data_IF_520204936973
#
_entry.id   IF_520204936973
#
_cell.length_a   1.000
_cell.length_b   1.000
_cell.length_c   1.000
_cell.angle_alpha   90.00
_cell.angle_beta   90.00
_cell.angle_gamma   90.00
#
_symmetry.space_group_name_H-M   'P 1'
#
loop_
_entity.id
_entity.type
_entity.pdbx_description
1 polymer ?
#
# COMPACT_ATOMS: atom_id res chain seq x y z
N UNK A 1 -14.39 18.95 -23.89
CA UNK A 1 -13.60 17.48 -23.78
C UNK A 1 -13.66 17.01 -21.93
N UNK A 2 -15.07 16.67 -21.87
CA UNK A 2 -15.18 16.62 -19.92
C UNK A 2 -15.69 14.69 -19.54
N UNK A 3 -15.84 14.67 -20.96
CA UNK A 3 -16.26 13.13 -20.90
C UNK A 3 -15.66 12.44 -20.38
N UNK A 4 -14.21 11.92 -20.05
CA UNK A 4 -13.03 11.16 -20.05
C UNK A 4 -13.13 11.53 -18.03
N UNK A 5 -13.16 13.11 -17.72
CA UNK A 5 -13.39 13.13 -16.50
C UNK A 5 -14.52 12.78 -15.55
N UNK A 6 -15.85 12.91 -16.49
CA UNK A 6 -16.77 12.47 -15.74
C UNK A 6 -16.75 10.92 -15.81
N UNK A 7 -16.25 10.31 -17.08
CA UNK A 7 -16.17 8.68 -16.34
C UNK A 7 -15.33 8.24 -15.42
N UNK A 8 -14.17 8.99 -15.41
CA UNK A 8 -12.81 8.88 -14.09
C UNK A 8 -13.49 8.79 -13.14
N UNK A 9 -14.44 10.35 -12.30
CA UNK A 9 -14.95 10.35 -11.29
C UNK A 9 -15.53 9.51 -10.51
N UNK A 10 -16.53 8.58 -11.78
CA UNK A 10 -17.56 7.75 -11.32
C UNK A 10 -16.20 6.15 -10.73
N UNK A 11 -15.53 6.14 -11.98
CA UNK A 11 -14.41 4.52 -11.49
C UNK A 11 -13.18 4.40 -10.48
N UNK A 12 -12.61 5.79 -10.59
CA UNK A 12 -11.30 6.00 -9.38
C UNK A 12 -12.01 6.25 -8.42
N UNK A 13 -10.73 5.64 -6.87
CA UNK A 13 -11.00 5.85 -6.22
C UNK A 13 -10.30 7.81 -6.53
N UNK A 14 -11.07 8.55 -5.11
CA UNK A 14 -10.61 9.42 -4.90
C UNK A 14 -9.26 10.67 -5.62
N UNK A 15 -8.06 9.45 -4.25
CA UNK A 15 -6.79 9.86 -4.91
C UNK A 15 -6.18 9.47 -6.45
N UNK A 16 -6.47 8.84 -6.75
CA UNK A 16 -6.14 8.19 -8.19
C UNK A 16 -7.09 9.35 -9.51
N UNK A 17 -7.88 9.58 -8.44
CA UNK A 17 -8.94 10.50 -9.91
C UNK A 17 -8.20 12.06 -9.91
N UNK A 18 -7.35 12.54 -8.90
CA UNK A 18 -7.09 13.88 -8.50
C UNK A 18 -5.38 13.45 -9.41
N UNK A 19 -5.26 12.18 -9.32
CA UNK A 19 -3.64 12.28 -9.98
C UNK A 19 -4.07 12.43 -11.62
N UNK A 20 -5.23 11.71 -12.16
CA UNK A 20 -5.43 11.47 -13.01
C UNK A 20 -5.62 12.69 -14.03
N UNK A 21 -6.70 13.35 -12.93
CA UNK A 21 -7.35 14.75 -13.31
C UNK A 21 -6.29 15.73 -13.69
N UNK A 22 -4.86 15.61 -12.83
CA UNK A 22 -3.63 16.13 -12.98
C UNK A 22 -2.28 15.98 -14.30
N UNK A 23 -3.40 14.80 -15.19
CA UNK A 23 -2.32 14.51 -15.87
C UNK A 23 -3.24 15.06 -16.76
N UNK A 24 -4.73 15.25 -17.38
CA UNK A 24 -5.61 16.11 -17.83
C UNK A 24 -5.43 17.41 -18.44
N UNK A 25 -5.25 18.20 -17.20
CA UNK A 25 -4.90 19.45 -17.05
C UNK A 25 -3.00 19.67 -17.47
N UNK A 26 -2.36 19.06 -17.28
CA UNK A 26 -0.87 18.79 -17.98
C UNK A 26 -1.08 18.53 -19.61
N UNK A 27 -1.82 17.69 -19.50
CA UNK A 27 -1.47 17.43 -21.22
C UNK A 27 -2.33 18.42 -21.95
N UNK A 28 -2.47 19.46 -21.76
CA UNK A 28 -3.03 20.64 -22.39
C UNK A 28 -1.76 21.54 -23.08
N UNK A 29 -0.55 21.34 -21.99
CA UNK A 29 0.88 21.90 -22.43
C UNK A 29 1.28 21.06 -23.45
N UNK A 30 1.18 19.85 -24.23
CA UNK A 30 1.35 19.03 -25.24
C UNK A 30 1.21 19.19 -26.49
N UNK A 31 1.86 18.67 -27.41
CA UNK A 31 1.02 18.67 -28.68
C UNK A 31 1.57 17.66 -29.12
N UNK A 32 0.27 16.68 -30.37
CA UNK A 32 0.52 15.69 -30.35
C UNK A 32 0.77 15.83 -31.90
N UNK A 33 2.05 15.09 -32.35
CA UNK A 33 2.36 14.90 -34.08
C UNK A 33 2.51 13.53 -34.69
N UNK A 34 1.65 13.22 -35.59
CA UNK A 34 1.91 11.95 -36.20
C UNK A 34 3.22 11.76 -36.72
N UNK A 35 4.37 10.43 -36.56
CA UNK A 35 5.53 10.69 -37.11
C UNK A 35 5.77 10.02 -38.09
N UNK A 36 5.02 8.81 -37.88
CA UNK A 36 5.28 7.00 -38.32
C UNK A 36 3.73 6.32 -38.62
N UNK A 37 3.37 5.70 -39.97
CA UNK A 37 2.55 4.91 -39.92
C UNK A 37 2.85 4.14 -40.96
N UNK A 38 2.82 2.65 -40.29
CA UNK A 38 2.60 1.36 -41.19
C UNK A 38 1.03 0.61 -40.99
N UNK A 39 0.79 -0.66 -40.96
CA UNK A 39 -0.30 -1.38 -41.03
C UNK A 39 -0.64 -1.75 -39.62
N UNK A 40 0.77 -2.03 -38.93
CA UNK A 40 0.37 -2.31 -37.81
C UNK A 40 0.61 -1.63 -36.37
N UNK A 41 1.04 -0.45 -36.95
CA UNK A 41 1.35 0.50 -35.89
C UNK A 41 1.63 2.10 -36.57
N UNK A 42 1.17 2.99 -35.71
CA UNK A 42 1.00 4.69 -35.45
C UNK A 42 2.10 4.75 -34.60
N UNK A 43 3.15 5.92 -35.15
CA UNK A 43 3.92 6.79 -34.11
C UNK A 43 3.75 8.07 -34.20
N UNK A 44 3.65 8.56 -32.60
CA UNK A 44 3.14 9.71 -32.40
C UNK A 44 4.12 10.42 -31.74
N UNK A 45 4.64 11.53 -31.66
CA UNK A 45 5.35 12.68 -30.79
C UNK A 45 5.20 13.18 -30.18
N UNK A 46 4.89 13.42 -29.06
CA UNK A 46 4.49 14.59 -28.18
C UNK A 46 5.85 15.32 -27.30
N UNK A 47 5.27 16.59 -27.74
CA UNK A 47 6.39 17.45 -27.08
C UNK A 47 5.60 18.71 -26.17
N UNK A 48 6.00 19.32 -25.34
CA UNK A 48 5.89 20.43 -24.41
C UNK A 48 5.71 22.00 -25.74
N UNK A 49 4.65 22.20 -25.84
CA UNK A 49 4.85 23.79 -26.26
C UNK A 49 5.81 25.26 -25.62
N UNK A 50 6.11 25.04 -24.44
CA UNK A 50 7.13 25.93 -23.88
C UNK A 50 8.26 26.06 -24.67
N UNK A 51 8.40 27.21 -25.03
CA UNK A 51 10.05 27.21 -25.86
C UNK A 51 10.47 28.08 -24.54
N UNK A 52 11.42 27.49 -23.62
CA UNK A 52 12.23 27.98 -22.94
C UNK A 52 13.59 26.74 -23.15
N UNK A 53 14.68 27.29 -22.70
CA UNK A 53 15.81 26.95 -22.72
C UNK A 53 16.24 25.33 -21.64
N UNK A 54 14.70 25.01 -21.44
CA UNK A 54 15.01 23.36 -20.98
C UNK A 54 14.27 22.51 -21.83
N UNK A 55 15.08 21.82 -22.28
CA UNK A 55 15.08 20.92 -23.40
C UNK A 55 13.82 19.65 -22.92
N UNK A 56 12.65 19.73 -22.45
CA UNK A 56 12.13 18.93 -22.20
C UNK A 56 12.11 17.19 -23.14
N UNK A 57 12.77 16.15 -22.61
CA UNK A 57 12.59 15.39 -23.44
C UNK A 57 11.45 14.99 -24.06
N UNK A 58 11.13 15.01 -25.57
CA UNK A 58 10.60 14.37 -26.09
C UNK A 58 9.74 13.14 -25.98
N UNK A 59 8.83 13.05 -25.63
CA UNK A 59 8.11 11.20 -25.29
C UNK A 59 7.51 10.96 -27.05
N UNK A 60 7.30 9.40 -26.85
CA UNK A 60 6.92 8.88 -28.00
C UNK A 60 5.42 8.00 -27.70
N UNK A 61 4.30 7.96 -28.35
CA UNK A 61 3.28 7.42 -28.13
C UNK A 61 3.05 6.04 -29.08
N UNK A 62 3.18 5.19 -28.85
CA UNK A 62 2.74 4.15 -30.05
C UNK A 62 1.34 3.88 -29.82
N UNK A 63 0.59 3.84 -31.19
CA UNK A 63 -0.93 3.22 -31.24
C UNK A 63 -0.74 1.94 -32.17
N UNK A 64 -1.34 0.64 -31.62
CA UNK A 64 -1.18 -0.84 -32.26
C UNK A 64 -2.63 -0.95 -32.74
N UNK A 65 -2.66 -0.86 -34.59
CA UNK A 65 -3.93 -1.02 -34.47
C UNK A 65 -4.54 -2.23 -34.35
N UNK A 66 -3.96 -3.05 -34.57
CA UNK A 66 -4.44 -4.94 -34.49
C UNK A 66 -5.61 -4.91 -32.88
N UNK A 67 -4.99 -4.64 -31.63
CA UNK A 67 -4.99 -4.33 -30.63
C UNK A 67 -6.16 -3.08 -30.02
N UNK A 68 -5.90 -2.23 -30.37
CA UNK A 68 -6.44 -0.94 -30.56
C UNK A 68 -5.62 -0.39 -28.90
N UNK A 69 -4.46 -0.53 -29.21
CA UNK A 69 -3.67 -0.15 -27.82
C UNK A 69 -2.67 0.93 -28.08
N UNK A 70 -2.74 1.52 -26.96
CA UNK A 70 -1.95 2.63 -26.95
C UNK A 70 -0.57 2.81 -25.61
N UNK A 71 0.65 2.35 -26.02
CA UNK A 71 1.87 2.75 -25.10
C UNK A 71 2.35 4.46 -25.24
N UNK A 72 3.01 4.47 -24.16
CA UNK A 72 3.97 6.06 -24.20
C UNK A 72 5.49 5.39 -23.61
N UNK A 73 5.84 6.00 -23.99
CA UNK A 73 7.47 5.18 -23.68
C UNK A 73 8.02 5.89 -22.26
N UNK A 74 7.20 6.76 -21.55
CA UNK A 74 7.41 7.34 -20.02
C UNK A 74 6.56 6.14 -19.08
N UNK A 75 5.53 5.06 -19.70
CA UNK A 75 5.80 4.26 -19.01
C UNK A 75 5.01 4.06 -17.80
N UNK A 76 4.67 5.70 -17.76
CA UNK A 76 4.10 6.06 -16.45
C UNK A 76 2.20 5.51 -16.27
N UNK A 77 1.99 4.49 -17.14
CA UNK A 77 0.34 3.79 -17.22
C UNK A 77 1.35 2.45 -16.32
N UNK A 78 2.46 1.92 -17.05
CA UNK A 78 3.08 0.64 -16.69
C UNK A 78 3.25 0.62 -15.01
N UNK A 79 3.70 1.61 -14.86
CA UNK A 79 4.04 2.16 -13.20
C UNK A 79 2.96 2.40 -12.19
N UNK A 80 2.33 3.23 -12.90
CA UNK A 80 1.45 3.77 -11.67
C UNK A 80 -0.54 3.36 -11.95
N UNK A 81 -0.77 2.82 -13.45
CA UNK A 81 -1.70 2.15 -13.70
C UNK A 81 -2.75 3.56 -14.19
N UNK A 82 -2.52 4.62 -14.06
CA UNK A 82 -3.57 5.23 -15.07
C UNK A 82 -2.68 6.12 -16.45
N UNK A 83 -3.73 6.60 -17.18
CA UNK A 83 -2.90 7.12 -18.20
C UNK A 83 -2.20 8.35 -18.29
N UNK A 84 -0.81 8.68 -18.96
CA UNK A 84 -0.39 9.53 -18.39
C UNK A 84 -0.65 10.96 -19.08
N UNK A 85 -0.15 12.27 -19.45
CA UNK A 85 -0.66 13.21 -19.91
C UNK A 85 0.09 12.83 -21.77
N UNK A 86 1.22 12.19 -21.88
CA UNK A 86 1.35 12.40 -23.06
C UNK A 86 -0.12 11.68 -23.96
N UNK A 87 -0.35 10.07 -22.76
CA UNK A 87 -1.34 9.19 -23.70
C UNK A 87 -2.52 10.25 -23.82
N UNK A 88 -2.88 10.93 -22.94
CA UNK A 88 -4.14 11.78 -22.38
C UNK A 88 -4.02 12.72 -23.65
N UNK A 89 -3.24 13.44 -24.06
CA UNK A 89 -2.91 14.09 -25.22
C UNK A 89 -2.75 13.41 -26.23
N UNK A 90 -2.65 12.11 -26.56
CA UNK A 90 -3.08 11.66 -28.10
C UNK A 90 -4.70 11.19 -27.86
N UNK A 91 -4.99 10.80 -26.76
CA UNK A 91 -6.46 10.66 -26.71
C UNK A 91 -7.74 11.70 -27.28
N UNK A 92 -6.64 13.01 -26.71
CA UNK A 92 -7.43 14.17 -27.06
C UNK A 92 -7.64 14.49 -28.24
N UNK A 93 -6.17 14.32 -29.03
CA UNK A 93 -6.12 14.61 -30.60
C UNK A 93 -7.16 13.66 -31.19
N UNK A 94 -7.21 12.16 -31.02
CA UNK A 94 -7.68 11.66 -31.47
C UNK A 94 -9.86 11.32 -31.18
N UNK A 95 -9.97 12.31 -30.31
CA UNK A 95 -11.25 12.92 -29.92
C UNK A 95 -11.59 11.47 -29.38
N UNK A 96 -11.23 10.83 -28.69
CA UNK A 96 -11.49 9.48 -27.86
C UNK A 96 -12.27 10.42 -26.24
N UNK A 97 -13.71 10.08 -26.67
CA UNK A 97 -14.27 10.49 -25.31
C UNK A 97 -14.37 9.76 -24.21
N UNK A 98 -14.22 7.99 -24.25
CA UNK A 98 -14.76 7.35 -22.86
C UNK A 98 -13.19 6.65 -23.04
N UNK A 99 -12.46 6.42 -21.67
CA UNK A 99 -11.04 5.17 -21.61
C UNK A 99 -12.04 3.95 -22.12
N UNK A 100 -11.35 3.02 -22.64
CA UNK A 100 -11.70 2.06 -22.78
C UNK A 100 -10.85 1.14 -21.53
N UNK A 101 -11.95 0.14 -20.98
CA UNK A 101 -11.73 -0.83 -19.74
C UNK A 101 -9.75 -1.25 -19.81
N UNK A 102 -9.41 -1.19 -20.63
CA UNK A 102 -7.74 -1.57 -21.05
C UNK A 102 -6.82 -0.39 -20.39
N UNK A 103 -7.31 0.41 -20.02
CA UNK A 103 -6.73 1.67 -19.71
C UNK A 103 -6.89 1.91 -17.89
N UNK A 104 -8.15 0.90 -17.51
CA UNK A 104 -8.73 1.10 -15.93
C UNK A 104 -8.19 -0.41 -15.15
N UNK A 105 -7.17 0.16 -14.39
CA UNK A 105 -6.52 -1.12 -14.04
C UNK A 105 -7.78 -1.28 -12.54
N UNK A 106 -8.39 -2.61 -12.20
CA UNK A 106 -9.34 -2.90 -11.24
C UNK A 106 -8.94 -2.38 -10.02
N UNK A 107 -7.75 -2.36 -9.52
CA UNK A 107 -7.30 -1.92 -7.91
C UNK A 107 -7.12 0.08 -7.89
N UNK A 108 -7.04 0.53 -8.65
CA UNK A 108 -7.71 1.95 -8.99
C UNK A 108 -9.08 1.94 -8.65
N UNK A 109 -10.26 1.24 -8.88
CA UNK A 109 -11.24 1.54 -9.07
C UNK A 109 -12.22 1.72 -7.88
N UNK A 110 -12.69 2.34 -7.43
CA UNK A 110 -13.85 2.25 -6.16
C UNK A 110 -14.31 1.26 -5.88
N UNK A 111 -14.59 0.04 -6.90
CA UNK A 111 -14.64 -1.01 -6.59
C UNK A 111 -13.68 -1.97 -6.62
N UNK A 112 -12.74 -1.27 -6.30
CA UNK A 112 -11.21 -2.62 -5.94
C UNK A 112 -11.25 -3.68 -5.06
N UNK A 113 -12.56 -3.38 -3.80
CA UNK A 113 -12.85 -4.98 -3.01
C UNK A 113 -14.16 -5.04 -3.06
N UNK A 114 -14.79 -4.58 -4.06
CA UNK A 114 -16.07 -4.71 -4.58
C UNK A 114 -16.24 -6.65 -5.57
N UNK A 115 -16.31 -7.45 -4.67
CA UNK A 115 -15.04 -9.18 -5.20
C UNK A 115 -14.79 -9.44 -4.57
N UNK A 116 -14.29 -8.69 -3.26
CA UNK A 116 -13.87 -9.22 -2.09
C UNK A 116 -14.82 -9.11 -0.94
N UNK A 117 -16.03 -10.07 -1.24
CA UNK A 117 -17.38 -9.89 -0.94
C UNK A 117 -16.97 -10.27 0.66
N UNK A 118 -17.54 -9.12 2.03
CA UNK A 118 -17.76 -8.94 3.02
C UNK A 118 -19.30 -8.72 2.90
N UNK A 119 -20.10 -10.05 2.62
CA UNK A 119 -21.48 -9.65 2.76
C UNK A 119 -22.00 -9.12 1.84
N UNK A 120 -23.08 -9.15 1.13
CA UNK A 120 -24.39 -10.13 1.21
C UNK A 120 -25.22 -9.54 0.41
N UNK A 121 -26.07 -10.39 -0.62
CA UNK A 121 -26.70 -10.03 -1.89
C UNK A 121 -26.49 -10.81 -3.25
N UNK A 122 -26.29 -11.99 -3.03
CA UNK A 122 -26.30 -12.82 -4.90
C UNK A 122 -26.11 -12.24 -6.54
N UNK A 123 -25.41 -12.56 -7.02
CA UNK A 123 -25.39 -12.42 -8.08
C UNK A 123 -23.88 -12.85 -9.09
N UNK A 124 -24.07 -14.41 -9.45
CA UNK A 124 -23.52 -14.94 -10.03
C UNK A 124 -22.76 -14.79 -10.94
N UNK A 125 -21.43 -14.84 -11.46
CA UNK A 125 -20.90 -14.55 -12.70
C UNK A 125 -19.38 -15.46 -12.27
N UNK A 126 -19.42 -17.05 -13.12
CA UNK A 126 -18.54 -17.39 -13.04
C UNK A 126 -17.01 -17.54 -13.24
N UNK A 127 -16.17 -17.47 -12.41
CA UNK A 127 -14.71 -18.25 -12.87
C UNK A 127 -14.72 -18.81 -11.75
N UNK A 128 -14.39 -20.23 -12.09
CA UNK A 128 -13.75 -21.05 -10.41
C UNK A 128 -12.93 -20.27 -9.50
N UNK A 129 -13.96 -20.31 -8.45
CA UNK A 129 -13.32 -20.34 -7.14
C UNK A 129 -12.61 -21.22 -6.02
N UNK A 130 -11.32 -21.08 -6.44
CA UNK A 130 -9.90 -21.56 -6.23
C UNK A 130 -10.28 -21.39 -4.78
N UNK A 131 -10.08 -22.68 -3.68
CA UNK A 131 -10.32 -23.14 -2.38
C UNK A 131 -9.18 -21.92 -1.42
N UNK A 132 -8.19 -21.59 -2.22
CA UNK A 132 -7.50 -20.66 -1.14
C UNK A 132 -8.11 -19.16 -1.11
N UNK A 133 -8.72 -18.96 -2.16
CA UNK A 133 -9.49 -17.25 -2.42
C UNK A 133 -10.91 -17.14 -1.88
N UNK A 134 -11.32 -18.71 -1.13
CA UNK A 134 -12.37 -18.52 -0.26
C UNK A 134 -11.54 -18.66 1.53
N UNK A 135 -10.74 -18.99 1.28
CA UNK A 135 -10.22 -18.71 3.31
C UNK A 135 -9.63 -17.48 2.89
N UNK A 136 -8.95 -16.73 1.79
CA UNK A 136 -8.46 -15.22 2.25
C UNK A 136 -10.06 -14.30 2.30
N UNK A 137 -10.86 -14.77 1.95
CA UNK A 137 -12.18 -14.14 2.02
C UNK A 137 -13.08 -14.12 3.29
N UNK A 138 -13.13 -15.41 4.16
CA UNK A 138 -13.72 -15.39 5.27
C UNK A 138 -12.65 -14.96 6.13
N UNK A 139 -11.48 -15.25 6.28
CA UNK A 139 -10.45 -14.79 6.98
C UNK A 139 -10.51 -12.94 7.32
N UNK A 140 -11.17 -12.96 5.63
CA UNK A 140 -11.27 -11.33 5.82
C UNK A 140 -12.31 -10.87 6.55
N UNK A 141 -13.43 -11.46 6.30
CA UNK A 141 -14.49 -10.91 7.07
C UNK A 141 -14.57 -11.10 8.20
N UNK A 142 -14.09 -11.87 8.95
CA UNK A 142 -13.70 -12.53 10.45
C UNK A 142 -13.27 -11.44 11.10
N UNK A 143 -11.92 -11.13 10.70
CA UNK A 143 -11.42 -10.20 11.18
C UNK A 143 -11.69 -8.82 11.05
N UNK A 144 -12.51 -8.49 10.00
CA UNK A 144 -13.13 -7.29 10.02
C UNK A 144 -14.26 -7.01 11.36
N UNK A 145 -15.22 -7.95 11.27
CA UNK A 145 -16.00 -8.40 12.37
C UNK A 145 -14.93 -8.02 13.61
N UNK A 146 -14.11 -8.74 14.22
CA UNK A 146 -13.37 -8.87 14.88
C UNK A 146 -12.98 -7.77 15.53
N UNK A 147 -12.30 -6.67 14.75
CA UNK A 147 -11.79 -5.51 14.61
C UNK A 147 -13.00 -4.53 15.59
N UNK A 148 -14.34 -4.73 14.55
CA UNK A 148 -15.22 -3.82 15.10
C UNK A 148 -16.01 -3.97 16.15
N UNK A 149 -15.80 -4.98 16.78
CA UNK A 149 -15.97 -5.55 18.44
C UNK A 149 -14.78 -5.29 19.27
N UNK A 150 -13.79 -5.63 18.81
CA UNK A 150 -12.31 -4.94 19.62
C UNK A 150 -12.48 -2.97 19.80
N UNK A 151 -13.21 -2.57 18.82
CA UNK A 151 -12.71 -1.08 19.08
C UNK A 151 -13.80 -0.56 19.51
N UNK A 152 -15.08 -1.48 20.34
CA UNK A 152 -16.16 -0.93 21.09
C UNK A 152 -15.94 -1.80 22.07
N UNK A 153 -15.21 -2.84 22.23
CA UNK A 153 -14.86 -3.54 23.71
C UNK A 153 -13.70 -2.65 24.66
N UNK A 154 -12.79 -1.95 23.83
CA UNK A 154 -11.45 -1.42 24.32
C UNK A 154 -11.75 0.01 24.84
N UNK A 155 -12.93 0.55 24.94
CA UNK A 155 -13.45 1.77 25.28
C UNK A 155 -13.60 1.81 27.05
N UNK A 156 -13.48 0.51 27.74
CA UNK A 156 -13.52 -0.10 29.10
C UNK A 156 -12.48 -0.76 29.70
N UNK A 157 -12.27 -0.91 30.89
CA UNK A 157 -11.69 -2.53 31.24
C UNK A 157 -12.46 -3.76 30.82
N UNK A 158 -13.88 -3.36 31.85
CA UNK A 158 -14.83 -4.13 31.84
C UNK A 158 -15.08 -5.17 30.85
N UNK A 159 -15.52 -4.46 29.75
CA UNK A 159 -15.44 -4.88 28.32
C UNK A 159 -14.64 -5.40 27.71
N UNK A 160 -13.58 -4.97 27.77
CA UNK A 160 -12.26 -5.37 27.37
C UNK A 160 -11.77 -6.71 28.53
N UNK A 161 -11.98 -6.44 29.45
CA UNK A 161 -11.76 -8.65 29.95
C UNK A 161 -12.94 -9.03 29.83
N UNK A 162 -13.68 -8.81 29.60
CA UNK A 162 -15.44 -9.75 29.05
C UNK A 162 -15.07 -9.97 27.81
N UNK A 163 -14.17 -9.17 26.65
CA UNK A 163 -14.44 -9.71 25.43
C UNK A 163 -13.04 -10.48 25.50
N UNK A 164 -12.31 -10.46 26.12
CA UNK A 164 -10.95 -11.31 26.48
C UNK A 164 -11.25 -12.76 26.66
N UNK A 165 -11.99 -13.03 27.68
CA UNK A 165 -12.50 -14.31 28.31
C UNK A 165 -13.39 -14.96 27.17
N UNK A 166 -14.51 -14.09 26.55
CA UNK A 166 -15.32 -14.58 25.12
C UNK A 166 -14.07 -14.65 23.71
N UNK A 167 -13.06 -14.20 23.74
CA UNK A 167 -11.95 -14.88 22.58
C UNK A 167 -12.07 -16.61 23.22
N UNK A 168 -11.09 -16.36 24.18
CA UNK A 168 -10.52 -17.58 24.62
C UNK A 168 -11.76 -18.60 24.58
N UNK A 169 -12.87 -18.40 24.76
CA UNK A 169 -13.95 -19.41 24.83
C UNK A 169 -14.52 -19.86 23.47
N UNK A 170 -14.73 -18.77 22.68
CA UNK A 170 -14.44 -18.83 21.14
C UNK A 170 -13.37 -19.75 20.28
N UNK A 171 -12.35 -19.47 20.88
CA UNK A 171 -11.16 -20.48 20.52
C UNK A 171 -11.35 -21.57 20.51
N UNK A 172 -11.77 -22.25 21.79
CA UNK A 172 -12.08 -23.67 22.30
C UNK A 172 -13.58 -24.17 21.34
N UNK A 173 -14.35 -23.48 21.11
CA UNK A 173 -15.16 -24.08 20.75
C UNK A 173 -15.17 -23.69 18.99
N UNK A 174 -14.67 -23.03 18.36
CA UNK A 174 -14.48 -23.43 16.70
C UNK A 174 -13.47 -24.81 16.90
N UNK A 175 -12.53 -24.56 17.61
CA UNK A 175 -11.52 -26.21 17.67
C UNK A 175 -12.32 -27.28 17.61
N UNK A 176 -13.12 -27.36 18.53
CA UNK A 176 -14.03 -28.37 18.75
C UNK A 176 -15.30 -28.80 16.87
N UNK A 177 -15.74 -27.65 16.48
CA UNK A 177 -16.24 -28.12 15.10
C UNK A 177 -15.24 -28.80 14.03
N UNK A 178 -13.91 -28.75 14.08
CA UNK A 178 -13.11 -29.28 13.36
C UNK A 178 -12.95 -30.89 13.60
N UNK A 179 -13.69 -31.82 14.87
CA UNK A 179 -13.22 -33.08 14.67
C UNK A 179 -14.64 -33.77 14.25
N UNK A 180 -15.51 -33.48 13.93
CA UNK A 180 -16.81 -34.00 13.56
C UNK A 180 -17.29 -33.85 12.13
N UNK A 181 -16.17 -33.84 11.59
CA UNK A 181 -15.86 -33.64 9.56
C UNK A 181 -14.53 -34.24 8.98
N UNK A 182 -14.44 -35.34 9.39
CA UNK A 182 -13.27 -35.77 8.68
C UNK A 182 -12.65 -35.89 7.45
N UNK A 183 -12.04 -35.30 6.61
CA UNK A 183 -11.42 -35.33 5.32
C UNK A 183 -10.53 -34.15 5.22
N UNK A 184 -9.34 -34.47 5.80
CA UNK A 184 -7.87 -34.03 5.59
C UNK A 184 -7.56 -32.38 5.78
N UNK A 185 -7.34 -32.31 6.89
CA UNK A 185 -6.26 -31.30 7.70
C UNK A 185 -4.61 -32.12 7.84
N UNK A 186 -3.69 -31.39 7.19
CA UNK A 186 -2.45 -31.60 7.84
C UNK A 186 -2.43 -31.60 9.15
N UNK A 187 -1.96 -33.37 9.73
CA UNK A 187 -1.11 -32.98 11.38
C UNK A 187 -0.40 -31.80 11.33
N UNK A 188 -0.58 -30.87 11.78
CA UNK A 188 0.16 -29.81 13.02
C UNK A 188 0.49 -30.82 14.03
N UNK A 189 1.95 -31.68 13.91
CA UNK A 189 2.67 -32.84 15.11
C UNK A 189 3.30 -31.99 15.79
N UNK A 190 2.77 -32.12 17.02
CA UNK A 190 3.72 -31.71 17.99
C UNK A 190 4.93 -31.86 17.36
N UNK A 191 5.74 -31.15 17.40
CA UNK A 191 6.90 -31.51 17.25
C UNK A 191 7.24 -30.99 18.73
N UNK A 192 8.00 -31.89 19.00
CA UNK A 192 8.97 -32.24 20.66
C UNK A 192 10.01 -31.13 20.32
N UNK A 193 9.91 -30.20 21.08
CA UNK A 193 10.98 -29.56 21.50
C UNK A 193 12.48 -29.73 20.43
N UNK A 194 12.79 -29.16 19.56
CA UNK A 194 13.65 -29.39 18.69
C UNK A 194 14.42 -27.82 18.92
N UNK A 195 15.27 -27.48 19.61
CA UNK A 195 16.08 -26.38 20.07
C UNK A 195 15.86 -25.28 19.18
N UNK A 196 15.12 -23.97 19.65
CA UNK A 196 14.96 -22.85 19.11
C UNK A 196 16.51 -22.21 18.07
N UNK A 197 16.80 -22.37 17.49
CA UNK A 197 17.88 -21.60 16.62
C UNK A 197 17.00 -20.09 16.38
N UNK A 198 17.50 -19.18 17.44
CA UNK A 198 16.91 -17.85 17.60
C UNK A 198 17.67 -17.16 16.54
N UNK A 199 17.09 -16.95 15.18
CA UNK A 199 16.92 -16.15 14.62
C UNK A 199 17.30 -14.88 14.56
N UNK A 200 18.19 -14.31 15.35
CA UNK A 200 18.48 -12.82 15.69
C UNK A 200 18.28 -11.85 14.47
N UNK A 201 17.55 -10.73 14.73
CA UNK A 201 17.42 -9.74 13.70
C UNK A 201 18.47 -9.28 13.36
N UNK A 202 19.49 -8.89 12.25
CA UNK A 202 20.47 -8.19 11.72
C UNK A 202 20.18 -7.15 12.41
N UNK A 203 21.74 -6.66 12.76
CA UNK A 203 21.99 -5.32 13.48
C UNK A 203 21.93 -4.25 12.78
N UNK A 204 21.05 -3.44 13.27
CA UNK A 204 20.36 -2.35 12.84
C UNK A 204 21.46 -0.98 12.30
N UNK A 205 21.91 -1.38 11.10
CA UNK A 205 22.52 -1.17 10.23
C UNK A 205 22.42 0.78 9.34
N UNK A 206 22.54 1.69 9.82
CA UNK A 206 22.39 3.51 9.54
C UNK A 206 22.70 3.18 8.12
N UNK A 207 21.38 3.16 7.25
CA UNK A 207 21.58 3.50 5.70
C UNK A 207 22.28 5.06 5.31
N UNK A 208 23.10 5.16 5.09
CA UNK A 208 23.81 6.65 4.67
C UNK A 208 23.11 7.49 4.52
N UNK A 209 22.75 8.36 5.21
CA UNK A 209 21.64 9.29 5.02
C UNK A 209 20.26 9.35 5.80
N UNK A 210 20.15 8.60 6.79
CA UNK A 210 19.11 8.33 7.64
C UNK A 210 19.48 9.10 9.08
N UNK A 211 18.52 10.34 8.95
CA UNK A 211 18.96 11.27 10.35
C UNK A 211 18.47 10.45 12.08
N UNK A 212 18.91 10.70 12.71
CA UNK A 212 18.77 10.58 14.33
C UNK A 212 17.36 10.39 14.48
N UNK A 213 17.07 8.93 14.81
CA UNK A 213 15.38 9.84 15.80
C UNK A 213 15.44 10.55 16.31
N UNK A 214 13.91 11.48 16.16
CA UNK A 214 13.93 12.35 16.92
C UNK A 214 13.18 11.77 18.12
N UNK A 215 14.21 12.08 19.37
CA UNK A 215 13.49 11.99 20.82
C UNK A 215 12.21 12.34 21.35
N UNK A 216 11.52 11.72 21.80
CA UNK A 216 10.01 12.09 22.53
C UNK A 216 10.70 13.07 23.82
N UNK A 217 10.15 14.30 24.46
CA UNK A 217 10.49 15.03 25.63
C UNK A 217 10.51 13.84 26.56
N UNK A 218 9.55 13.02 26.70
CA UNK A 218 9.80 12.07 28.14
C UNK A 218 11.18 11.70 27.98
N UNK A 219 11.68 11.14 26.49
CA UNK A 219 12.88 10.13 26.25
C UNK A 219 13.94 11.28 26.68
N UNK A 220 13.69 12.93 26.34
CA UNK A 220 15.00 13.42 26.69
C UNK A 220 14.95 13.67 28.56
N UNK A 221 13.97 13.78 29.23
CA UNK A 221 13.75 13.78 30.10
C UNK A 221 14.46 12.52 31.11
N UNK A 222 14.01 11.72 30.64
CA UNK A 222 14.52 10.58 30.96
C UNK A 222 16.24 10.11 30.93
N UNK A 223 16.68 10.47 29.74
CA UNK A 223 18.09 10.76 30.01
C UNK A 223 19.24 12.16 30.52
N UNK A 224 18.44 12.61 30.98
CA UNK A 224 18.94 13.67 31.83
C UNK A 224 19.30 13.37 33.48
N UNK A 225 18.66 11.99 34.14
CA UNK A 225 18.57 11.11 35.32
C UNK A 225 20.58 11.83 35.45
N UNK A 226 20.87 12.33 36.84
CA UNK A 226 22.14 13.30 37.35
C UNK A 226 23.58 12.41 36.56
N UNK A 227 24.24 13.58 36.66
CA UNK A 227 25.41 13.17 36.16
C UNK A 227 26.60 12.24 37.18
N UNK A 228 26.76 11.05 36.40
CA UNK A 228 27.67 9.89 37.11
C UNK A 228 28.74 10.63 37.25
N UNK A 229 29.35 10.40 38.88
CA UNK A 229 30.69 10.53 38.59
C UNK A 229 31.80 9.54 37.68
N UNK A 230 32.45 10.44 37.49
CA UNK A 230 33.69 9.41 35.93
C UNK A 230 34.38 8.10 36.58
N UNK A 231 34.99 8.44 38.36
CA UNK A 231 35.74 7.29 38.77
C UNK A 231 34.80 5.97 39.92
N UNK A 232 33.56 6.66 40.32
CA UNK A 232 32.82 5.75 41.06
C UNK A 232 31.60 5.39 40.64
N UNK A 233 31.36 6.12 39.50
CA UNK A 233 29.70 5.97 38.77
C UNK A 233 28.60 6.26 39.09
N UNK A 234 28.74 6.60 41.07
CA UNK A 234 27.50 6.95 41.91
C UNK A 234 27.34 8.14 41.28
N UNK A 235 26.14 8.53 41.42
CA UNK A 235 25.44 10.15 41.15
C UNK A 235 25.05 11.18 42.49
N UNK A 236 25.43 12.29 41.78
CA UNK A 236 25.44 13.16 43.13
C UNK A 236 26.76 13.97 43.70
N UNK A 237 28.24 14.07 42.89
CA UNK A 237 29.12 14.41 42.96
C UNK A 237 29.88 14.31 41.52
N UNK A 238 30.86 14.56 41.02
CA UNK A 238 31.53 14.85 40.28
C UNK A 238 33.33 14.32 40.31
N UNK A 239 33.83 13.92 39.62
CA UNK A 239 35.67 13.72 39.80
C UNK A 239 36.39 14.30 40.65
N UNK A 240 35.88 15.81 40.55
CA UNK A 240 36.74 16.89 41.48
C UNK A 240 36.81 16.70 42.90
N UNK A 241 35.08 16.24 43.32
CA UNK A 241 34.69 16.09 44.65
C UNK A 241 34.51 14.19 45.24
N UNK A 242 35.24 13.46 44.28
CA UNK A 242 35.12 12.12 45.02
C UNK A 242 35.49 11.30 46.01
N UNK A 243 34.84 10.78 46.90
CA UNK A 243 34.97 10.65 48.27
C UNK A 243 36.46 9.33 48.22
N UNK A 244 36.13 8.77 47.02
CA UNK A 244 37.42 7.84 46.94
C UNK A 244 38.43 8.60 46.54
N UNK A 245 39.05 9.46 46.07
CA UNK A 245 40.22 9.75 45.70
C UNK A 245 40.69 10.97 46.77
N UNK A 246 39.55 11.04 47.60
CA UNK A 246 40.00 12.03 49.33
C UNK A 246 40.40 11.61 50.35
N UNK A 247 40.13 9.78 50.15
CA UNK A 247 40.69 9.03 51.55
C UNK A 247 41.84 8.78 51.04
N UNK A 248 42.92 9.45 52.00
CA UNK A 248 44.46 8.93 52.33
C UNK A 248 44.13 8.64 53.55
#
# INVERSE_FOLDING_TARGET
MVMMEEQMVRIYTKKVFLLFQKEIGESNKYICTKKFSCDATKKYSVQRFESGRNFQRQREVTYYVETDYVSCNCRTFDFHGYPCRHMVCFFKKKQVLLLHEKYILHRWTKNAKVGISYGDSDVSFGVEEGAEKSLMKRHGLLAHNAAMLVDVASLTDARSTYLLREFENLTLRVQEIDIQGNNGIPNYSSKSRESQHYIEDPSEVQAKGCSKRLKSSKEKAISKSSRQCSICGVPGHDKRTCPTLTSR
#
